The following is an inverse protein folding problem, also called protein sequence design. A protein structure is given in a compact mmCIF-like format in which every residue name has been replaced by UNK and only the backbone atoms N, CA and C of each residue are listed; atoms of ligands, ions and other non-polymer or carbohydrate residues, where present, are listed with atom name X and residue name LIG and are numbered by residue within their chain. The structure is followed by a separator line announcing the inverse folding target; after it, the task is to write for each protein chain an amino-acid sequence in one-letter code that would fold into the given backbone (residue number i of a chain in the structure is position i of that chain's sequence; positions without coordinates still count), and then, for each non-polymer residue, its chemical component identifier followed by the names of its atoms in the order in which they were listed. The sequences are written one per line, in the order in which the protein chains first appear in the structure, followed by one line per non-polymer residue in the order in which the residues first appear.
data_IF_910766850110
#
_entry.id   IF_910766850110
#
_cell.length_a   1.000
_cell.length_b   1.000
_cell.length_c   1.000
_cell.angle_alpha   90.00
_cell.angle_beta   90.00
_cell.angle_gamma   90.00
#
_symmetry.space_group_name_H-M   'P 1'
#
loop_
_entity.id
_entity.type
_entity.pdbx_description
1 polymer ?
#
# COMPACT_ATOMS: atom_id res chain seq x y z
N UNK A 1 -9.39 -59.59 -14.16
CA UNK A 1 -9.26 -59.13 -14.98
C UNK A 1 -10.68 -58.47 -15.44
N UNK A 2 -10.80 -57.19 -14.36
CA UNK A 2 -12.30 -56.79 -14.48
C UNK A 2 -12.01 -55.40 -14.45
N UNK A 3 -13.12 -55.19 -15.67
CA UNK A 3 -13.66 -53.93 -16.66
C UNK A 3 -13.82 -52.87 -15.85
N UNK A 4 -12.70 -51.71 -15.66
CA UNK A 4 -13.35 -50.57 -15.74
C UNK A 4 -13.81 -49.71 -16.71
N UNK A 5 -14.79 -49.53 -17.10
CA UNK A 5 -15.08 -48.72 -18.22
C UNK A 5 -16.37 -48.46 -18.34
N UNK A 6 -17.19 -47.90 -17.32
CA UNK A 6 -18.51 -47.50 -17.23
C UNK A 6 -18.32 -45.68 -16.60
N UNK A 7 -17.53 -45.39 -15.42
CA UNK A 7 -17.62 -44.24 -14.78
C UNK A 7 -17.65 -42.92 -16.11
N UNK A 8 -16.59 -43.04 -16.74
CA UNK A 8 -16.55 -42.03 -17.62
C UNK A 8 -17.49 -41.51 -18.82
N UNK A 9 -18.20 -42.52 -19.28
CA UNK A 9 -19.17 -42.03 -20.15
C UNK A 9 -20.91 -41.65 -19.39
N UNK A 10 -21.34 -41.96 -18.11
CA UNK A 10 -22.22 -41.91 -17.53
C UNK A 10 -21.72 -40.45 -17.25
N UNK A 11 -20.37 -39.97 -17.01
CA UNK A 11 -20.37 -38.98 -16.12
C UNK A 11 -20.03 -37.80 -17.29
N UNK A 12 -19.94 -37.58 -18.47
CA UNK A 12 -19.86 -37.21 -19.66
C UNK A 12 -21.28 -36.82 -19.57
N UNK A 13 -22.02 -37.50 -20.44
CA UNK A 13 -23.77 -37.50 -20.45
C UNK A 13 -24.44 -36.48 -19.18
N UNK A 14 -24.05 -37.03 -18.27
CA UNK A 14 -24.49 -36.03 -16.66
C UNK A 14 -24.15 -34.81 -16.69
N UNK A 15 -23.31 -34.46 -17.40
CA UNK A 15 -22.56 -32.63 -17.75
C UNK A 15 -23.02 -32.23 -18.59
N UNK A 16 -23.12 -32.82 -19.48
CA UNK A 16 -23.80 -32.54 -21.13
C UNK A 16 -25.18 -32.12 -20.70
N UNK A 17 -26.13 -33.01 -20.14
CA UNK A 17 -27.43 -32.47 -19.86
C UNK A 17 -27.22 -31.82 -18.59
N UNK A 18 -26.60 -31.41 -17.64
CA UNK A 18 -26.81 -29.98 -16.55
C UNK A 18 -26.44 -28.82 -17.55
N UNK A 19 -25.70 -29.09 -18.64
CA UNK A 19 -25.29 -27.42 -19.39
C UNK A 19 -26.34 -27.09 -20.00
N UNK A 20 -27.08 -27.77 -20.52
CA UNK A 20 -28.06 -27.97 -21.61
C UNK A 20 -29.17 -27.41 -20.63
N UNK A 21 -29.45 -27.83 -19.14
CA UNK A 21 -30.06 -26.87 -18.50
C UNK A 21 -29.92 -25.79 -17.83
N UNK A 22 -28.59 -26.08 -17.51
CA UNK A 22 -27.77 -24.32 -17.28
C UNK A 22 -28.19 -23.62 -18.60
N UNK A 23 -28.43 -23.75 -19.61
CA UNK A 23 -28.26 -22.81 -20.79
C UNK A 23 -29.87 -22.42 -21.45
N UNK A 24 -30.87 -23.16 -20.63
CA UNK A 24 -32.18 -23.25 -20.64
C UNK A 24 -33.01 -22.32 -20.15
N UNK A 25 -31.68 -22.76 -18.28
CA UNK A 25 -32.23 -21.37 -17.20
C UNK A 25 -31.95 -20.35 -17.84
N UNK A 26 -30.30 -20.10 -18.39
CA UNK A 26 -30.24 -18.91 -18.86
C UNK A 26 -31.02 -18.26 -19.79
N UNK A 27 -31.63 -18.54 -21.17
CA UNK A 27 -32.11 -18.16 -21.79
C UNK A 27 -33.87 -17.97 -21.74
N UNK A 28 -34.34 -18.90 -20.35
CA UNK A 28 -35.24 -18.14 -19.56
C UNK A 28 -34.93 -16.91 -18.84
N UNK A 29 -33.71 -16.48 -18.17
CA UNK A 29 -33.79 -15.73 -17.82
C UNK A 29 -33.51 -15.53 -16.49
N UNK A 30 -33.74 -16.86 -15.99
CA UNK A 30 -33.01 -16.96 -14.57
C UNK A 30 -31.61 -17.54 -14.41
N UNK A 31 -30.98 -16.18 -14.65
CA UNK A 31 -29.63 -16.20 -14.33
C UNK A 31 -29.14 -16.72 -13.14
N UNK A 32 -29.77 -16.58 -11.88
CA UNK A 32 -29.37 -17.32 -10.70
C UNK A 32 -29.33 -18.96 -10.68
N UNK A 33 -30.34 -19.23 -11.04
CA UNK A 33 -30.82 -20.48 -11.72
C UNK A 33 -29.31 -20.90 -12.65
N UNK A 34 -29.37 -20.45 -13.44
CA UNK A 34 -28.32 -20.88 -14.61
C UNK A 34 -26.91 -20.45 -13.82
N UNK A 35 -26.45 -20.00 -13.20
CA UNK A 35 -24.80 -19.46 -12.27
C UNK A 35 -24.97 -21.00 -11.31
N UNK A 36 -25.75 -21.43 -10.79
CA UNK A 36 -26.02 -22.64 -10.04
C UNK A 36 -25.70 -23.92 -10.69
N UNK A 37 -26.72 -24.49 -12.06
CA UNK A 37 -26.32 -24.55 -12.55
C UNK A 37 -25.15 -25.11 -13.47
N UNK A 38 -24.20 -24.14 -13.96
CA UNK A 38 -23.18 -24.34 -14.53
C UNK A 38 -22.26 -24.58 -13.64
N UNK A 39 -22.11 -24.20 -12.26
CA UNK A 39 -21.48 -24.67 -11.09
C UNK A 39 -21.42 -26.12 -10.73
N UNK A 40 -22.73 -26.37 -10.90
CA UNK A 40 -22.87 -28.17 -11.16
C UNK A 40 -22.41 -28.60 -11.96
N UNK A 41 -22.08 -28.22 -13.24
CA UNK A 41 -21.95 -29.21 -14.42
C UNK A 41 -19.79 -28.70 -14.27
N UNK A 42 -19.82 -27.82 -13.24
CA UNK A 42 -18.22 -27.95 -13.12
C UNK A 42 -17.59 -28.92 -11.96
N UNK A 43 -18.81 -29.04 -11.17
CA UNK A 43 -18.32 -30.05 -10.06
C UNK A 43 -18.71 -31.66 -10.85
N UNK A 44 -19.37 -31.98 -11.84
CA UNK A 44 -19.90 -32.95 -12.26
C UNK A 44 -18.27 -33.31 -13.24
N UNK A 45 -17.63 -32.55 -13.48
CA UNK A 45 -16.30 -32.37 -14.34
C UNK A 45 -16.10 -31.73 -15.70
N UNK A 46 -17.17 -30.78 -16.06
CA UNK A 46 -17.22 -30.52 -17.19
C UNK A 46 -15.76 -29.30 -16.94
N UNK A 47 -15.06 -29.19 -17.50
CA UNK A 47 -14.06 -28.26 -17.34
C UNK A 47 -13.48 -27.28 -18.50
N UNK A 48 -13.15 -25.97 -18.29
CA UNK A 48 -12.91 -25.28 -19.61
C UNK A 48 -13.15 -24.40 -19.70
N UNK A 49 -12.69 -23.03 -20.37
CA UNK A 49 -12.66 -21.67 -20.33
C UNK A 49 -14.54 -21.40 -20.83
N UNK A 50 -14.66 -22.31 -21.30
CA UNK A 50 -16.44 -22.12 -21.81
C UNK A 50 -17.31 -22.48 -20.53
N UNK A 51 -16.98 -22.98 -19.58
CA UNK A 51 -18.09 -23.13 -18.17
C UNK A 51 -17.77 -22.21 -17.89
N UNK A 52 -16.47 -21.78 -17.40
CA UNK A 52 -16.42 -19.94 -16.65
C UNK A 52 -16.95 -19.22 -17.09
N UNK A 53 -16.92 -18.76 -18.84
CA UNK A 53 -17.19 -18.13 -19.30
C UNK A 53 -18.84 -17.91 -18.89
N UNK A 54 -19.58 -19.23 -19.14
CA UNK A 54 -20.91 -18.97 -19.15
C UNK A 54 -20.94 -18.72 -17.21
N UNK A 55 -20.91 -18.79 -16.38
CA UNK A 55 -20.66 -18.93 -15.17
C UNK A 55 -20.32 -17.22 -14.74
N UNK A 56 -19.63 -16.59 -15.74
CA UNK A 56 -18.90 -15.18 -15.55
C UNK A 56 -20.35 -14.30 -16.13
N UNK A 57 -20.49 -14.49 -17.32
CA UNK A 57 -22.27 -14.12 -17.71
C UNK A 57 -23.17 -14.37 -17.24
N UNK A 58 -23.82 -15.10 -16.84
CA UNK A 58 -24.79 -15.70 -15.82
C UNK A 58 -24.45 -14.81 -14.23
N UNK A 59 -23.92 -14.79 -13.64
CA UNK A 59 -23.54 -13.89 -12.18
C UNK A 59 -23.49 -12.65 -12.46
N UNK A 60 -22.73 -12.59 -14.12
CA UNK A 60 -22.93 -10.60 -14.25
C UNK A 60 -24.18 -10.05 -14.83
N UNK A 61 -25.20 -10.62 -14.78
CA UNK A 61 -26.92 -11.04 -15.52
C UNK A 61 -27.74 -11.02 -14.10
N UNK A 62 -27.35 -11.69 -12.89
CA UNK A 62 -27.64 -11.73 -11.68
C UNK A 62 -27.37 -10.53 -10.86
N UNK A 63 -25.80 -9.90 -11.51
CA UNK A 63 -25.90 -8.65 -10.45
C UNK A 63 -24.87 -9.19 -9.46
N UNK A 64 -24.24 -10.89 -9.70
CA UNK A 64 -23.11 -10.69 -8.50
C UNK A 64 -21.91 -10.73 -9.08
N UNK A 65 -21.23 -9.36 -9.37
CA UNK A 65 -19.97 -8.53 -9.88
C UNK A 65 -18.90 -9.34 -9.40
N UNK A 66 -18.85 -9.82 -7.87
CA UNK A 66 -18.10 -10.52 -7.29
C UNK A 66 -17.10 -12.17 -8.06
N UNK A 67 -18.69 -12.84 -8.39
CA UNK A 67 -18.74 -14.33 -8.66
C UNK A 67 -18.44 -14.25 -10.46
N UNK A 68 -18.52 -12.98 -11.03
CA UNK A 68 -18.56 -12.45 -12.27
C UNK A 68 -16.85 -12.62 -12.91
N UNK A 69 -16.71 -11.34 -11.87
CA UNK A 69 -14.81 -10.81 -11.76
C UNK A 69 -14.37 -12.50 -11.59
N UNK A 70 -14.51 -13.46 -10.65
CA UNK A 70 -13.71 -14.87 -10.06
C UNK A 70 -13.70 -15.47 -11.50
N UNK A 71 -15.01 -15.59 -12.44
CA UNK A 71 -14.91 -16.83 -13.70
C UNK A 71 -14.42 -15.87 -14.42
N UNK A 72 -14.20 -14.54 -14.68
CA UNK A 72 -13.70 -14.16 -15.99
C UNK A 72 -12.35 -13.90 -15.58
N UNK A 73 -11.73 -14.17 -14.52
CA UNK A 73 -10.15 -14.05 -13.98
C UNK A 73 -9.65 -15.62 -14.62
N UNK A 74 -10.66 -16.08 -14.62
CA UNK A 74 -9.79 -18.33 -14.63
C UNK A 74 -10.39 -18.19 -16.60
N UNK A 75 -11.14 -17.55 -17.11
CA UNK A 75 -11.61 -17.22 -18.56
C UNK A 75 -9.83 -16.74 -19.09
N UNK A 76 -9.35 -15.85 -18.29
CA UNK A 76 -8.18 -15.01 -19.24
C UNK A 76 -6.93 -15.83 -18.59
N UNK A 77 -7.24 -16.75 -18.27
CA UNK A 77 -6.03 -17.54 -18.03
C UNK A 77 -5.65 -18.18 -19.23
N UNK A 78 -6.59 -18.47 -20.19
CA UNK A 78 -6.53 -19.09 -21.65
C UNK A 78 -6.33 -18.00 -22.88
N UNK A 79 -4.88 -17.55 -23.29
CA UNK A 79 -4.82 -16.74 -23.87
C UNK A 79 -5.88 -16.45 -25.10
N UNK A 80 -6.12 -17.53 -25.98
CA UNK A 80 -7.17 -17.27 -26.95
C UNK A 80 -8.54 -16.63 -26.24
N UNK A 81 -9.19 -16.85 -25.04
CA UNK A 81 -9.95 -16.28 -24.65
C UNK A 81 -9.99 -15.14 -23.58
N UNK A 82 -8.61 -14.72 -23.25
CA UNK A 82 -8.26 -13.42 -22.77
C UNK A 82 -8.58 -11.93 -23.24
N UNK A 83 -8.81 -12.00 -24.35
CA UNK A 83 -9.21 -10.53 -24.49
C UNK A 83 -10.92 -10.32 -24.27
N UNK A 84 -11.71 -11.32 -24.63
CA UNK A 84 -12.92 -11.32 -24.44
C UNK A 84 -13.44 -11.17 -22.95
N UNK A 85 -11.97 -12.13 -22.03
CA UNK A 85 -12.65 -11.95 -20.25
C UNK A 85 -12.08 -10.67 -20.07
N UNK A 86 -11.42 -9.98 -20.81
CA UNK A 86 -10.69 -8.25 -20.22
C UNK A 86 -12.13 -7.51 -20.55
N UNK A 87 -12.67 -7.74 -21.70
CA UNK A 87 -13.68 -6.65 -22.11
C UNK A 87 -14.93 -6.85 -21.23
N UNK A 88 -15.13 -8.25 -20.30
CA UNK A 88 -16.45 -8.71 -19.84
C UNK A 88 -15.80 -8.06 -18.36
N UNK A 89 -14.45 -8.07 -17.74
CA UNK A 89 -14.22 -7.15 -16.73
C UNK A 89 -14.02 -5.71 -16.63
N UNK A 90 -13.98 -5.05 -18.13
CA UNK A 90 -14.05 -3.93 -18.14
C UNK A 90 -15.70 -3.57 -17.93
N UNK A 91 -16.24 -4.28 -18.42
CA UNK A 91 -18.24 -3.88 -17.91
C UNK A 91 -18.08 -4.27 -16.43
N UNK A 92 -17.81 -5.11 -16.03
CA UNK A 92 -18.00 -5.50 -14.25
C UNK A 92 -17.52 -4.30 -13.49
N UNK A 93 -16.42 -3.46 -14.21
CA UNK A 93 -15.58 -2.47 -13.37
C UNK A 93 -16.47 -1.08 -13.91
N UNK A 94 -17.30 -1.11 -14.73
CA UNK A 94 -18.40 0.25 -15.16
C UNK A 94 -19.40 0.16 -14.35
N UNK A 95 -19.78 -1.04 -13.92
CA UNK A 95 -21.15 -0.98 -13.15
C UNK A 95 -20.62 -0.84 -11.34
N UNK A 96 -19.14 -1.00 -11.15
CA UNK A 96 -18.71 -0.51 -9.91
C UNK A 96 -18.74 0.58 -10.03
N UNK A 97 -18.97 2.04 -11.12
CA UNK A 97 -18.50 2.84 -11.32
C UNK A 97 -16.84 3.44 -11.38
N UNK A 98 -16.13 2.10 -11.98
CA UNK A 98 -14.30 2.08 -11.87
C UNK A 98 -14.02 2.74 -13.07
N UNK A 99 -14.42 3.54 -13.54
CA UNK A 99 -14.13 4.03 -15.05
C UNK A 99 -12.47 4.08 -15.22
N UNK A 100 -11.44 4.19 -14.35
CA UNK A 100 -9.97 4.01 -14.32
C UNK A 100 -9.67 2.61 -14.44
N UNK A 101 -10.35 1.51 -14.11
CA UNK A 101 -10.17 -0.11 -14.26
C UNK A 101 -11.07 -0.45 -15.42
N UNK A 102 -12.37 0.10 -16.42
CA UNK A 102 -13.03 -0.35 -16.68
C UNK A 102 -11.97 -0.13 -17.98
N UNK A 103 -11.25 1.12 -18.36
CA UNK A 103 -10.40 1.90 -18.95
C UNK A 103 -9.71 0.56 -19.45
N UNK A 104 -8.34 0.43 -18.05
CA UNK A 104 -7.60 0.07 -18.47
C UNK A 104 -7.35 -1.92 -18.95
N UNK A 105 -9.22 -2.27 -18.48
CA UNK A 105 -9.56 -3.31 -19.15
C UNK A 105 -9.73 -3.53 -20.03
N UNK A 106 -10.82 -2.26 -20.77
CA UNK A 106 -10.56 -2.60 -22.72
C UNK A 106 -9.59 -2.17 -23.48
N UNK A 107 -8.80 -1.63 -22.73
CA UNK A 107 -7.31 -1.63 -23.42
C UNK A 107 -6.68 -2.50 -23.74
N UNK A 108 -6.77 -3.74 -22.88
CA UNK A 108 -6.22 -4.36 -22.73
C UNK A 108 -6.76 -5.93 -23.66
N UNK A 109 -8.03 -5.45 -23.80
CA UNK A 109 -8.71 -6.20 -24.37
C UNK A 109 -8.81 -5.50 -25.96
N UNK A 110 -8.52 -4.53 -26.49
CA UNK A 110 -8.42 -4.40 -27.78
C UNK A 110 -7.07 -4.36 -28.21
N UNK A 111 -6.03 -4.37 -27.24
CA UNK A 111 -4.79 -4.41 -27.88
C UNK A 111 -3.96 -6.44 -27.93
N UNK A 112 -4.99 -6.89 -26.87
CA UNK A 112 -4.45 -8.57 -27.08
C UNK A 112 -5.27 -9.24 -28.46
N UNK A 113 -6.44 -8.70 -28.06
CA UNK A 113 -7.40 -9.51 -29.32
C UNK A 113 -7.22 -10.01 -30.58
N UNK A 114 -6.68 -10.66 -31.18
CA UNK A 114 -6.63 -11.14 -32.76
C UNK A 114 -8.26 -11.49 -32.73
N UNK A 115 -9.10 -11.08 -32.71
CA UNK A 115 -10.79 -11.34 -32.51
C UNK A 115 -10.91 -9.54 -32.93
N UNK A 116 -11.17 -8.99 -34.43
CA UNK A 116 -11.48 -7.69 -35.28
C UNK A 116 -12.86 -7.40 -33.96
N UNK A 117 -13.87 -8.22 -34.16
CA UNK A 117 -15.22 -8.10 -33.12
C UNK A 117 -14.73 -7.76 -31.62
N UNK A 118 -14.11 -8.08 -30.95
CA UNK A 118 -13.91 -8.18 -29.77
C UNK A 118 -12.92 -6.60 -29.57
N UNK A 119 -12.09 -6.56 -30.56
CA UNK A 119 -11.33 -5.39 -30.54
C UNK A 119 -11.99 -4.24 -30.76
N UNK A 120 -12.66 -4.30 -31.83
CA UNK A 120 -13.78 -3.31 -31.88
C UNK A 120 -14.75 -2.72 -31.03
N UNK A 121 -15.43 -3.67 -30.17
CA UNK A 121 -15.91 -3.54 -29.23
C UNK A 121 -15.57 -2.50 -28.10
N UNK A 122 -14.25 -3.38 -27.88
CA UNK A 122 -13.25 -2.91 -26.49
C UNK A 122 -13.02 -1.36 -27.29
N UNK A 123 -12.55 -0.74 -28.19
CA UNK A 123 -12.50 0.22 -28.39
C UNK A 123 -13.41 1.29 -28.38
N UNK A 124 -14.45 0.80 -29.03
CA UNK A 124 -16.14 1.79 -29.13
C UNK A 124 -15.84 1.68 -27.47
N UNK A 125 -15.89 1.04 -26.73
CA UNK A 125 -16.10 1.24 -24.78
C UNK A 125 -15.53 2.34 -24.42
N UNK A 126 -13.84 2.56 -24.73
CA UNK A 126 -12.89 3.42 -24.25
C UNK A 126 -13.42 4.52 -24.94
N UNK A 127 -14.30 4.92 -26.13
CA UNK A 127 -14.76 6.10 -26.30
C UNK A 127 -15.53 6.35 -26.09
N UNK A 128 -16.94 5.70 -25.50
CA UNK A 128 -17.74 6.34 -24.87
C UNK A 128 -17.07 6.57 -23.18
N UNK A 129 -16.46 5.93 -22.96
CA UNK A 129 -15.65 6.39 -21.50
C UNK A 129 -16.13 7.74 -21.64
N UNK A 130 -16.36 8.30 -20.45
CA UNK A 130 -15.57 9.56 -20.19
C UNK A 130 -13.99 10.14 -20.26
N UNK A 131 -13.81 10.75 -21.28
CA UNK A 131 -12.49 11.24 -21.31
C UNK A 131 -11.49 11.23 -19.81
N UNK A 132 -10.94 10.51 -19.24
CA UNK A 132 -10.42 10.88 -17.83
C UNK A 132 -10.15 11.92 -18.03
N UNK A 133 -10.65 13.04 -17.18
CA UNK A 133 -10.36 14.46 -16.78
C UNK A 133 -8.96 14.19 -16.47
N UNK A 134 -7.92 14.78 -17.07
CA UNK A 134 -6.39 14.88 -16.49
C UNK A 134 -6.49 14.77 -15.46
N UNK A 135 -6.07 14.04 -14.81
CA UNK A 135 -5.67 14.52 -12.80
C UNK A 135 -5.20 15.76 -13.20
N UNK A 136 -5.17 16.66 -11.76
CA UNK A 136 -4.61 17.70 -12.21
C UNK A 136 -3.38 17.52 -12.39
N UNK A 137 -2.30 18.18 -13.04
CA UNK A 137 -0.70 18.11 -12.80
C UNK A 137 0.14 18.38 -11.67
N UNK A 138 -0.78 18.71 -10.38
CA UNK A 138 -0.26 18.70 -9.12
C UNK A 138 -1.36 18.03 -8.04
N UNK A 139 -0.43 17.66 -7.04
CA UNK A 139 -1.62 16.71 -5.94
C UNK A 139 -1.00 17.24 -4.29
N UNK A 140 -1.64 17.55 -3.35
CA UNK A 140 -1.56 18.22 -2.48
C UNK A 140 -2.16 17.43 -1.34
N UNK A 141 -1.34 16.76 -0.03
CA UNK A 141 -1.87 16.30 0.90
C UNK A 141 -1.46 17.30 2.13
N UNK A 142 -2.36 17.46 3.28
CA UNK A 142 -1.84 18.50 4.68
C UNK A 142 -2.71 17.62 5.55
N UNK A 143 -1.46 17.22 6.92
CA UNK A 143 -2.41 16.78 8.03
C UNK A 143 -1.96 17.52 9.28
N UNK A 144 -2.87 18.32 9.66
CA UNK A 144 -2.95 18.85 11.22
C UNK A 144 -3.42 18.11 12.60
N UNK A 145 -2.80 17.88 13.68
CA UNK A 145 -3.24 17.56 14.46
C UNK A 145 -2.60 17.90 15.92
N UNK A 146 -3.51 17.22 16.95
CA UNK A 146 -2.95 17.49 18.32
C UNK A 146 -2.73 15.58 19.07
N UNK A 147 -2.18 15.87 19.99
CA UNK A 147 -1.20 15.25 21.35
C UNK A 147 -0.99 14.71 22.09
N UNK A 148 -0.83 13.67 22.41
CA UNK A 148 0.09 13.74 24.06
C UNK A 148 1.30 12.74 23.93
N UNK A 149 2.00 12.62 24.77
CA UNK A 149 2.80 11.90 24.47
C UNK A 149 3.87 12.10 26.01
N UNK A 150 3.86 10.46 26.37
CA UNK A 150 3.93 10.10 28.11
C UNK A 150 5.44 9.92 28.08
N UNK A 151 6.52 10.24 27.23
CA UNK A 151 8.12 10.20 27.08
C UNK A 151 8.56 10.44 25.97
N UNK A 152 8.69 11.99 25.89
CA UNK A 152 9.14 12.74 25.07
C UNK A 152 11.00 12.72 24.57
N UNK A 153 11.41 12.20 25.34
CA UNK A 153 12.93 12.32 25.76
C UNK A 153 13.13 10.84 25.08
N UNK A 154 12.45 9.43 25.35
CA UNK A 154 12.48 8.17 25.12
C UNK A 154 13.24 7.62 26.36
N UNK A 155 13.63 7.80 27.50
CA UNK A 155 14.13 7.81 28.85
C UNK A 155 13.52 6.59 29.57
N UNK A 156 14.57 5.82 30.48
CA UNK A 156 14.23 4.56 31.22
C UNK A 156 13.37 5.39 32.86
N UNK A 157 11.93 4.62 32.51
CA UNK A 157 11.42 4.98 33.73
C UNK A 157 12.40 4.92 35.34
N UNK A 158 13.35 4.04 34.96
CA UNK A 158 13.79 3.41 36.40
C UNK A 158 15.33 4.52 36.63
N UNK A 159 15.75 5.22 35.57
CA UNK A 159 16.20 6.11 36.49
C UNK A 159 15.68 7.41 36.61
N UNK A 160 15.74 7.99 38.13
CA UNK A 160 15.73 8.54 39.05
C UNK A 160 16.56 10.17 38.38
N UNK A 161 16.93 10.51 37.35
CA UNK A 161 17.56 11.54 36.53
C UNK A 161 16.15 12.53 36.58
N UNK A 162 16.71 13.74 37.08
CA UNK A 162 15.74 15.40 36.40
C UNK A 162 15.66 14.71 34.53
N UNK A 163 14.29 14.60 34.53
CA UNK A 163 13.96 14.50 32.81
C UNK A 163 13.42 12.92 31.91
N UNK A 164 13.47 11.93 33.37
CA UNK A 164 12.98 10.98 33.22
C UNK A 164 11.44 10.80 33.26
N UNK A 165 10.84 10.16 32.04
CA UNK A 165 9.88 10.43 31.92
C UNK A 165 8.65 11.47 32.00
N UNK A 166 9.80 12.66 30.69
CA UNK A 166 8.71 13.48 30.28
C UNK A 166 8.20 13.80 29.67
N UNK A 167 6.44 14.15 30.36
CA UNK A 167 5.10 14.13 29.06
C UNK A 167 4.80 15.17 28.58
N UNK A 168 4.42 15.63 27.67
CA UNK A 168 3.76 16.48 27.19
C UNK A 168 2.42 16.80 25.75
N UNK A 169 1.94 17.57 25.76
CA UNK A 169 1.62 17.59 24.64
C UNK A 169 2.36 18.54 23.26
N UNK A 170 1.54 17.52 22.23
CA UNK A 170 2.27 18.65 21.01
C UNK A 170 1.20 18.84 19.76
N UNK A 171 1.63 19.85 19.28
CA UNK A 171 0.75 20.08 17.96
C UNK A 171 1.60 19.44 16.46
N UNK A 172 1.09 19.22 16.06
CA UNK A 172 1.86 18.71 14.51
C UNK A 172 1.11 19.48 13.28
N UNK A 173 1.96 19.84 11.95
CA UNK A 173 1.34 20.39 10.65
C UNK A 173 2.39 19.54 9.73
N UNK A 174 2.10 18.98 8.37
CA UNK A 174 2.53 18.30 7.65
C UNK A 174 1.90 18.76 6.09
N UNK A 175 2.70 19.07 5.26
CA UNK A 175 2.04 19.35 3.93
C UNK A 175 2.96 19.19 2.78
N UNK A 176 2.78 18.05 1.97
CA UNK A 176 3.01 17.88 0.97
C UNK A 176 2.62 17.67 -0.33
N UNK A 177 3.31 18.17 -1.70
CA UNK A 177 2.58 18.29 -2.73
C UNK A 177 3.85 17.83 -3.93
N UNK A 178 2.90 17.18 -4.75
CA UNK A 178 3.78 17.23 -6.49
C UNK A 178 2.97 18.20 -7.30
N UNK A 179 3.96 18.10 -8.43
CA UNK A 179 3.73 18.50 -9.77
C UNK A 179 4.71 17.69 -10.57
N UNK A 180 3.27 17.65 -11.39
CA UNK A 180 4.17 16.73 -12.97
C UNK A 180 4.41 17.66 -13.87
N UNK A 181 5.54 18.54 -14.10
CA UNK A 181 5.63 19.23 -15.29
C UNK A 181 6.02 19.02 -16.44
N UNK A 182 6.11 17.35 -16.59
CA UNK A 182 6.25 16.85 -17.74
C UNK A 182 5.47 15.61 -17.50
N UNK A 183 5.34 14.52 -18.45
CA UNK A 183 4.55 13.16 -18.56
C UNK A 183 5.13 12.21 -17.45
N UNK A 184 6.73 12.07 -17.81
CA UNK A 184 7.65 11.25 -16.60
C UNK A 184 7.99 11.87 -15.51
N UNK A 185 7.83 13.51 -15.36
CA UNK A 185 8.78 14.08 -14.47
C UNK A 185 8.30 14.77 -13.44
N UNK A 186 8.45 14.88 -12.33
CA UNK A 186 7.59 15.43 -10.95
C UNK A 186 8.21 16.03 -9.99
N UNK A 187 7.95 17.46 -9.84
CA UNK A 187 8.97 17.89 -8.65
C UNK A 187 7.63 17.39 -7.50
N UNK A 188 8.43 17.05 -6.19
CA UNK A 188 8.28 16.59 -4.65
C UNK A 188 8.38 17.51 -3.80
N UNK A 189 7.85 17.67 -2.97
CA UNK A 189 8.12 19.05 -1.64
C UNK A 189 7.16 18.82 -0.49
N UNK A 190 7.87 18.93 0.45
CA UNK A 190 7.29 18.37 1.35
C UNK A 190 7.73 19.27 2.46
N UNK A 191 7.27 20.04 3.95
CA UNK A 191 7.39 20.12 5.01
C UNK A 191 6.26 20.12 6.39
N UNK A 192 7.31 19.71 7.18
CA UNK A 192 6.79 19.41 8.83
C UNK A 192 6.77 19.74 10.35
N UNK A 193 5.92 20.29 10.70
CA UNK A 193 6.39 20.57 11.62
C UNK A 193 5.59 20.08 13.51
N UNK A 194 6.77 19.94 14.28
CA UNK A 194 6.44 19.24 15.18
C UNK A 194 6.44 20.20 16.92
N UNK A 195 5.59 20.36 17.32
CA UNK A 195 5.87 21.63 18.60
C UNK A 195 5.40 20.63 19.77
N UNK A 196 6.40 20.57 20.88
CA UNK A 196 5.68 20.50 22.11
C UNK A 196 5.44 21.67 22.80
N UNK A 197 4.17 21.54 23.75
CA UNK A 197 3.70 22.49 24.69
C UNK A 197 4.81 23.16 25.62
N UNK A 198 6.13 22.73 26.44
CA UNK A 198 6.93 22.88 27.29
C UNK A 198 8.22 22.11 27.10
N UNK A 199 8.52 21.39 25.98
CA UNK A 199 9.47 20.68 26.24
C UNK A 199 10.10 20.85 24.45
N UNK A 200 10.42 22.29 24.44
CA UNK A 200 10.79 23.37 22.99
C UNK A 200 12.05 22.49 22.39
N UNK A 201 13.24 22.00 23.22
CA UNK A 201 14.04 21.47 22.74
C UNK A 201 13.94 20.20 21.85
N UNK A 202 12.50 19.46 21.26
CA UNK A 202 12.38 18.10 21.11
C UNK A 202 11.37 18.90 19.76
N UNK A 203 11.19 20.03 19.56
CA UNK A 203 10.30 20.49 18.51
C UNK A 203 11.22 20.45 17.00
N UNK A 204 10.46 19.91 16.45
CA UNK A 204 11.18 19.72 15.23
C UNK A 204 10.78 20.16 14.06
N UNK A 205 11.07 20.25 12.69
CA UNK A 205 11.34 20.69 11.65
C UNK A 205 11.96 20.44 10.61
N UNK A 206 10.24 19.92 9.54
CA UNK A 206 11.33 19.15 8.16
C UNK A 206 10.74 19.61 6.83
N UNK A 207 12.07 20.05 5.98
CA UNK A 207 11.74 20.32 4.58
C UNK A 207 12.43 19.60 4.05
N UNK A 208 11.87 19.40 3.02
CA UNK A 208 11.92 18.54 1.62
C UNK A 208 11.63 19.26 0.04
N UNK A 209 12.59 18.87 -0.81
CA UNK A 209 12.58 19.04 -2.24
C UNK A 209 13.01 17.94 -2.89
N UNK A 210 12.41 17.66 -3.89
CA UNK A 210 13.11 16.72 -4.73
C UNK A 210 12.26 16.82 -6.36
N UNK A 211 13.09 16.15 -6.97
CA UNK A 211 13.02 16.16 -8.95
C UNK A 211 12.60 14.23 -8.85
N UNK A 212 11.43 13.87 -9.09
CA UNK A 212 11.45 12.32 -9.58
C UNK A 212 10.94 12.11 -11.53
N UNK A 213 11.86 11.13 -11.65
CA UNK A 213 11.74 10.48 -13.40
C UNK A 213 11.07 9.02 -13.18
N UNK A 214 9.90 8.87 -13.60
CA UNK A 214 8.87 7.44 -14.28
C UNK A 214 9.75 7.23 -15.31
N UNK A 215 9.98 5.81 -14.92
CA UNK A 215 9.76 5.13 -16.00
C UNK A 215 9.12 3.54 -16.25
N UNK A 216 8.07 3.99 -17.09
CA UNK A 216 7.24 2.49 -17.09
C UNK A 216 8.39 1.25 -17.90
N UNK A 217 8.34 0.47 -17.29
CA UNK A 217 9.53 -0.90 -17.50
C UNK A 217 8.46 -2.17 -17.73
N UNK A 218 7.75 -2.58 -18.71
CA UNK A 218 7.40 -4.08 -18.87
C UNK A 218 6.39 -4.37 -17.62
N UNK A 219 5.19 -3.33 -16.95
CA UNK A 219 4.74 -3.54 -15.85
C UNK A 219 5.05 -3.24 -15.05
N UNK A 220 6.29 -2.78 -14.56
CA UNK A 220 6.78 -2.42 -13.26
C UNK A 220 6.96 -0.30 -13.40
N UNK A 221 6.72 0.06 -12.34
CA UNK A 221 6.50 1.40 -12.89
C UNK A 221 8.26 1.73 -11.35
N UNK A 222 9.32 2.38 -12.79
CA UNK A 222 10.45 2.60 -11.83
C UNK A 222 10.61 3.96 -11.61
N UNK A 223 10.96 4.20 -10.72
CA UNK A 223 10.84 5.85 -10.13
C UNK A 223 12.09 5.97 -9.69
N UNK A 224 12.98 7.35 -10.13
CA UNK A 224 14.47 8.16 -10.20
C UNK A 224 14.01 8.73 -9.79
N UNK A 225 14.66 9.52 -8.48
CA UNK A 225 14.54 10.79 -8.24
C UNK A 225 15.95 11.67 -7.36
N UNK A 226 15.96 12.87 -7.05
CA UNK A 226 17.12 13.51 -6.27
C UNK A 226 16.13 14.07 -5.35
N UNK A 227 16.59 14.44 -3.97
CA UNK A 227 16.09 14.89 -2.76
C UNK A 227 17.47 15.79 -2.31
N UNK A 228 16.88 16.98 -1.61
CA UNK A 228 17.44 17.63 -0.97
C UNK A 228 16.42 17.91 0.37
N UNK A 229 17.04 17.49 1.59
CA UNK A 229 16.11 18.17 3.02
C UNK A 229 17.10 18.47 3.75
N UNK A 230 16.52 19.05 4.90
CA UNK A 230 16.73 19.73 6.50
C UNK A 230 16.02 19.33 7.27
N UNK A 231 16.45 18.74 7.97
CA UNK A 231 15.58 18.08 9.94
C UNK A 231 16.36 19.52 10.68
N UNK A 232 15.41 19.81 11.68
CA UNK A 232 16.01 20.63 12.58
C UNK A 232 15.32 20.07 14.01
N UNK A 233 16.15 20.40 15.02
CA UNK A 233 15.84 20.13 16.07
C UNK A 233 16.07 21.06 17.15
N UNK A 234 14.90 21.71 18.05
CA UNK A 234 14.91 22.10 19.31
C UNK A 234 15.36 23.90 18.39
N UNK A 235 14.95 24.01 17.29
CA UNK A 235 15.56 25.33 16.55
C UNK A 235 16.42 25.21 15.49
N UNK A 236 17.30 24.72 15.68
CA UNK A 236 18.83 24.51 15.64
C UNK A 236 18.82 23.45 14.47
N UNK A 237 19.61 23.24 13.16
CA UNK A 237 19.74 22.58 12.17
C UNK A 237 20.45 21.29 12.61
N UNK A 238 19.20 20.25 12.77
CA UNK A 238 19.99 19.13 12.80
C UNK A 238 20.84 18.19 12.30
N UNK A 239 20.36 17.96 10.64
CA UNK A 239 21.00 17.92 9.73
C UNK A 239 20.86 17.99 8.58
N UNK A 240 21.43 18.54 7.45
CA UNK A 240 21.35 18.47 5.89
C UNK A 240 21.50 17.22 5.32
N UNK A 241 20.65 16.86 4.08
CA UNK A 241 21.31 16.03 3.05
C UNK A 241 20.93 15.94 1.71
N UNK A 242 21.93 15.13 0.86
CA UNK A 242 20.87 15.04 -0.15
C UNK A 242 21.00 13.77 -0.60
N UNK A 243 20.29 13.12 -1.39
CA UNK A 243 19.77 11.88 -1.73
C UNK A 243 19.89 11.43 -3.01
N UNK A 244 19.96 10.40 -3.14
CA UNK A 244 19.47 9.95 -4.58
C UNK A 244 18.34 8.33 -4.16
N UNK A 245 17.53 8.30 -4.98
CA UNK A 245 16.28 7.52 -5.15
C UNK A 245 15.88 6.38 -6.06
N UNK A 246 15.62 5.42 -5.72
CA UNK A 246 15.49 4.39 -6.89
C UNK A 246 13.61 3.49 -6.27
N UNK A 247 12.67 4.14 -6.62
CA UNK A 247 11.76 2.87 -6.61
C UNK A 247 11.32 2.23 -7.35
N UNK A 248 10.75 0.75 -7.43
CA UNK A 248 9.83 0.39 -8.47
C UNK A 248 8.83 -0.65 -7.67
N UNK A 249 7.79 -0.65 -8.51
CA UNK A 249 6.37 -1.27 -8.26
C UNK A 249 5.65 -1.81 -9.32
N UNK A 250 5.01 -2.49 -9.03
CA UNK A 250 3.98 -3.50 -9.96
C UNK A 250 3.08 -4.44 -8.99
N UNK A 251 1.76 -4.07 -9.81
CA UNK A 251 0.86 -4.36 -9.46
C UNK A 251 0.58 -5.82 -10.29
N UNK A 252 -0.02 -7.05 -8.82
CA UNK A 252 -0.69 -8.42 -9.66
C UNK A 252 -1.78 -8.21 -9.76
N UNK A 253 -2.65 -8.53 -10.96
CA UNK A 253 -4.04 -8.35 -10.80
C UNK A 253 -4.69 -9.70 -10.07
N UNK A 254 -5.01 -9.39 -8.91
CA UNK A 254 -5.64 -10.40 -7.59
C UNK A 254 -4.95 -11.07 -6.95
N UNK A 255 -3.43 -10.33 -6.86
CA UNK A 255 -2.51 -10.63 -5.77
C UNK A 255 -2.20 -9.27 -5.02
N UNK A 256 -2.32 -8.58 -5.83
CA UNK A 256 -1.83 -7.04 -4.37
C UNK A 256 -0.77 -6.30 -5.67
N UNK A 257 -0.14 -5.52 -4.89
CA UNK A 257 1.07 -4.64 -5.29
C UNK A 257 2.21 -4.58 -4.53
N UNK A 258 3.68 -4.88 -5.09
CA UNK A 258 4.91 -5.13 -4.29
C UNK A 258 5.46 -3.61 -4.80
N UNK A 259 6.00 -2.90 -3.69
CA UNK A 259 6.77 -1.89 -4.32
C UNK A 259 8.24 -2.33 -3.63
N UNK A 260 9.26 -1.75 -3.92
CA UNK A 260 10.91 -1.79 -3.27
C UNK A 260 11.62 -0.37 -3.45
N UNK A 261 12.85 0.04 -2.47
CA UNK A 261 12.78 1.41 -2.65
C UNK A 261 14.68 1.13 -2.13
N UNK A 262 15.44 2.02 -2.76
CA UNK A 262 16.92 2.22 -2.37
C UNK A 262 16.45 3.61 -2.06
N UNK A 263 17.52 4.31 -1.32
CA UNK A 263 17.89 5.70 -0.75
C UNK A 263 19.09 5.69 -0.20
N UNK A 264 20.49 6.26 -1.67
CA UNK A 264 21.58 6.89 -0.56
C UNK A 264 21.41 8.27 -0.42
N UNK A 265 21.89 8.79 0.90
CA UNK A 265 21.96 10.18 1.35
C UNK A 265 23.60 10.57 1.74
N UNK A 266 23.94 11.64 1.05
CA UNK A 266 25.10 12.00 1.82
C UNK A 266 24.84 13.02 2.96
N UNK A 267 25.18 12.79 4.43
CA UNK A 267 24.27 13.80 5.21
C UNK A 267 25.37 14.70 6.03
N UNK A 268 25.56 15.45 6.18
CA UNK A 268 25.98 16.54 6.86
C UNK A 268 25.24 17.17 8.10
N UNK A 269 25.80 16.97 9.46
CA UNK A 269 24.71 17.31 10.76
C UNK A 269 25.69 18.58 10.92
N UNK A 270 25.33 19.52 11.98
CA UNK A 270 25.34 20.89 12.10
C UNK A 270 25.79 21.18 13.35
N UNK A 271 26.30 21.81 14.07
CA UNK A 271 26.77 22.05 15.00
C UNK A 271 27.12 20.69 16.04
N UNK A 272 26.36 21.11 17.14
CA UNK A 272 26.63 19.82 18.34
C UNK A 272 26.18 18.36 17.76
N UNK A 273 25.52 18.20 16.47
CA UNK A 273 25.34 17.55 15.28
C UNK A 273 25.85 17.27 14.82
N UNK A 274 27.52 17.42 14.14
CA UNK A 274 28.65 17.69 13.28
C UNK A 274 28.64 15.98 12.97
N UNK A 275 29.04 15.52 14.06
CA UNK A 275 29.09 13.85 14.05
C UNK A 275 28.29 13.09 13.36
N UNK A 276 27.61 13.58 13.10
CA UNK A 276 26.18 13.00 12.23
C UNK A 276 26.43 12.72 10.81
N UNK A 277 27.43 13.79 10.22
CA UNK A 277 28.08 13.67 9.16
C UNK A 277 28.49 12.36 8.41
N UNK A 278 28.37 12.40 7.30
CA UNK A 278 28.37 10.64 6.91
C UNK A 278 27.82 10.38 5.71
N UNK A 279 27.46 9.13 5.21
CA UNK A 279 26.58 8.54 4.28
C UNK A 279 25.26 7.54 4.87
N UNK A 280 24.04 7.96 4.41
CA UNK A 280 23.11 6.74 4.69
C UNK A 280 22.09 6.27 3.78
N UNK A 281 22.40 4.90 3.79
CA UNK A 281 21.85 3.82 2.50
C UNK A 281 20.40 3.46 3.45
N UNK A 282 19.17 3.41 2.90
CA UNK A 282 17.96 2.56 3.50
C UNK A 282 17.60 1.93 2.17
N UNK A 283 17.03 0.71 2.36
CA UNK A 283 16.62 -0.56 1.67
C UNK A 283 15.30 -0.67 1.97
N UNK A 284 14.38 -0.85 1.14
CA UNK A 284 12.67 -1.44 1.73
C UNK A 284 12.29 -2.34 0.59
N UNK A 285 11.49 -3.12 1.35
CA UNK A 285 9.91 -3.55 0.33
C UNK A 285 9.48 -3.85 1.18
N UNK A 286 7.71 -3.39 0.38
CA UNK A 286 6.18 -3.66 1.14
C UNK A 286 5.07 -4.76 -0.26
N UNK A 287 4.93 -5.09 0.77
CA UNK A 287 3.80 -6.16 -0.06
C UNK A 287 2.62 -5.24 0.48
N UNK A 288 1.50 -5.18 -0.52
CA UNK A 288 -0.05 -4.53 -0.55
C UNK A 288 -1.31 -5.64 -0.83
N UNK A 289 -1.80 -5.71 0.06
CA UNK A 289 -2.99 -6.63 -0.32
C UNK A 289 -4.50 -6.50 -0.57
N UNK A 290 -5.58 -7.01 -0.60
CA UNK A 290 -6.43 -6.59 -0.05
C UNK A 290 -7.52 -8.06 -0.17
N UNK A 291 -8.49 -8.18 0.42
CA UNK A 291 -9.53 -9.19 0.61
C UNK A 291 -10.79 -9.15 1.60
N UNK A 292 -12.17 -8.62 0.24
CA UNK A 292 -13.12 -7.91 1.18
C UNK A 292 -12.61 -6.64 1.10
N UNK A 293 -13.52 -6.43 2.93
CA UNK A 293 -13.37 -4.98 2.91
C UNK A 293 -11.88 -4.77 4.00
N UNK A 294 -11.22 -5.98 3.88
CA UNK A 294 -9.90 -5.88 4.50
C UNK A 294 -8.85 -5.30 3.63
N UNK A 295 -7.89 -4.46 3.65
CA UNK A 295 -6.57 -4.49 3.10
C UNK A 295 -5.52 -4.47 4.17
N UNK A 296 -4.99 -5.71 3.84
CA UNK A 296 -3.25 -5.97 4.11
C UNK A 296 -2.15 -5.13 3.84
N UNK A 297 -0.92 -4.58 4.70
CA UNK A 297 0.52 -4.21 4.23
C UNK A 297 1.53 -5.07 4.93
N UNK A 298 2.64 -5.73 4.73
CA UNK A 298 3.96 -6.36 4.79
C UNK A 298 5.18 -5.14 4.26
N UNK A 299 5.76 -5.24 5.29
CA UNK A 299 6.97 -4.73 5.00
C UNK A 299 8.20 -5.39 5.39
N UNK A 300 9.57 -4.58 4.80
CA UNK A 300 10.53 -4.94 5.56
C UNK A 300 11.94 -4.05 5.23
N UNK A 301 12.29 -3.77 5.82
CA UNK A 301 13.18 -2.12 5.64
C UNK A 301 14.61 -1.98 6.29
N UNK A 302 15.60 -1.32 5.81
CA UNK A 302 16.34 -1.44 6.71
C UNK A 302 17.09 -0.06 6.36
N UNK A 303 18.48 0.20 7.57
CA UNK A 303 19.23 0.71 7.28
C UNK A 303 20.53 1.00 7.73
N UNK A 304 21.58 1.50 6.76
CA UNK A 304 22.93 1.68 7.03
C UNK A 304 23.21 3.18 7.00
N UNK A 305 23.54 3.48 8.66
CA UNK A 305 23.81 4.87 8.71
C UNK A 305 25.78 4.63 9.09
N UNK A 306 26.49 5.39 8.47
CA UNK A 306 27.56 5.61 8.35
C UNK A 306 28.06 6.81 8.85
N UNK A 307 28.59 6.99 10.03
CA UNK A 307 28.44 8.41 10.64
C UNK A 307 30.55 8.71 10.78
N UNK A 308 30.41 10.15 10.52
CA UNK A 308 32.25 10.04 10.80
C UNK A 308 32.18 9.98 12.37
N UNK A 309 31.18 10.11 13.06
CA UNK A 309 31.07 9.95 14.69
C UNK A 309 30.41 8.40 15.23
N UNK A 310 31.15 7.50 15.92
CA UNK A 310 30.31 6.38 15.60
C UNK A 310 29.57 6.20 16.91
N UNK A 311 29.31 7.38 17.90
CA UNK A 311 27.75 7.38 18.89
C UNK A 311 27.03 7.33 17.87
N UNK A 312 26.94 8.24 16.71
CA UNK A 312 25.82 8.06 15.69
C UNK A 312 25.54 6.80 14.61
N UNK A 313 26.40 6.29 14.55
CA UNK A 313 26.25 5.03 13.60
C UNK A 313 25.95 4.41 14.31
N UNK A 314 24.87 3.81 13.34
CA UNK A 314 23.78 2.65 13.77
C UNK A 314 23.45 1.76 12.21
N UNK A 315 23.29 0.50 12.39
CA UNK A 315 21.95 0.18 11.42
C UNK A 315 21.14 -0.68 11.69
N UNK A 316 20.09 -0.69 11.63
CA UNK A 316 19.22 -1.08 11.52
C UNK A 316 18.30 -2.03 10.49
N UNK A 317 17.31 -3.00 10.97
CA UNK A 317 16.41 -3.77 9.99
C UNK A 317 15.00 -4.03 11.19
N UNK A 318 13.82 -3.58 10.09
CA UNK A 318 12.52 -3.68 10.43
C UNK A 318 11.62 -4.30 10.01
N UNK A 319 10.66 -5.19 10.52
CA UNK A 319 9.64 -5.84 9.95
C UNK A 319 8.36 -5.18 10.60
N UNK A 320 7.33 -5.03 9.68
CA UNK A 320 5.90 -4.86 10.31
C UNK A 320 4.59 -4.81 9.34
N UNK A 321 3.86 -5.11 9.80
CA UNK A 321 2.18 -5.70 9.33
C UNK A 321 1.18 -4.41 9.71
N UNK A 322 0.58 -4.61 8.69
CA UNK A 322 -0.74 -3.61 8.92
C UNK A 322 -1.82 -4.10 8.66
N UNK A 323 -3.31 -3.87 8.95
CA UNK A 323 -4.21 -4.36 8.55
C UNK A 323 -5.20 -3.22 8.48
N UNK A 324 -5.95 -2.76 7.71
CA UNK A 324 -7.00 -2.08 7.25
C UNK A 324 -8.29 -2.55 7.01
N UNK A 325 -9.23 -1.80 8.11
CA UNK A 325 -10.71 -2.60 7.97
C UNK A 325 -11.63 -1.39 7.46
N UNK A 326 -12.39 -1.38 6.50
CA UNK A 326 -13.25 -0.52 6.22
C UNK A 326 -14.94 -1.12 7.01
N UNK A 327 -15.19 -0.69 8.38
CA UNK A 327 -16.37 -1.15 9.08
C UNK A 327 -17.60 -0.72 8.45
N UNK A 328 -17.57 0.61 8.17
CA UNK A 328 -18.54 1.03 7.16
C UNK A 328 -17.86 1.77 6.17
N UNK A 329 -19.27 2.94 5.43
CA UNK A 329 -18.39 3.41 4.03
C UNK A 329 -17.94 5.02 4.81
N UNK A 330 -17.94 5.51 6.05
CA UNK A 330 -17.66 6.37 6.79
C UNK A 330 -16.82 6.09 7.41
N UNK A 331 -16.47 4.74 8.44
CA UNK A 331 -15.70 4.33 9.67
C UNK A 331 -14.32 3.41 9.07
N UNK A 332 -13.25 2.96 9.47
CA UNK A 332 -12.36 2.56 9.38
C UNK A 332 -11.79 2.17 10.62
N UNK A 333 -10.56 1.31 10.42
CA UNK A 333 -10.39 0.98 11.59
C UNK A 333 -8.80 0.15 11.29
N UNK A 334 -7.66 0.89 11.88
CA UNK A 334 -5.69 0.60 10.99
C UNK A 334 -5.36 -0.24 12.29
N UNK A 335 -4.62 -1.06 12.27
CA UNK A 335 -4.13 -1.90 13.37
C UNK A 335 -2.53 -2.16 12.25
N UNK A 336 -1.38 -1.82 13.21
CA UNK A 336 -0.26 -2.27 12.94
C UNK A 336 0.81 -2.78 13.98
N UNK A 337 1.56 -3.14 13.68
CA UNK A 337 2.99 -3.94 14.78
C UNK A 337 4.02 -3.51 13.72
N UNK A 338 5.31 -3.46 14.45
CA UNK A 338 6.56 -2.88 13.86
C UNK A 338 7.43 -3.80 14.50
N UNK A 339 8.39 -4.65 14.57
CA UNK A 339 9.71 -5.26 15.07
C UNK A 339 10.82 -4.43 14.79
N UNK A 340 12.00 -3.56 15.18
CA UNK A 340 13.10 -3.18 14.52
C UNK A 340 13.85 -3.76 15.73
N UNK A 341 15.14 -4.03 14.88
CA UNK A 341 16.27 -4.76 15.85
C UNK A 341 17.23 -3.20 15.21
N UNK A 342 17.97 -2.90 16.36
CA UNK A 342 19.09 -1.78 15.64
C UNK A 342 20.74 -2.06 16.25
N UNK A 343 21.29 -2.47 15.67
CA UNK A 343 22.92 -2.65 15.86
C UNK A 343 23.27 -1.30 16.64
N UNK A 344 24.30 -1.53 17.53
CA UNK A 344 24.72 0.14 17.80
C UNK A 344 26.35 -0.36 17.91
N UNK A 345 27.76 0.26 16.90
CA UNK A 345 28.79 0.12 17.34
C UNK A 345 29.20 -0.61 18.50
N UNK A 346 30.82 -0.58 18.74
CA UNK A 346 31.48 0.00 19.89
C UNK A 346 32.02 1.02 20.27
N UNK A 347 31.81 1.83 21.12
CA UNK A 347 32.66 3.63 21.96
C UNK A 347 33.17 2.97 22.72
N UNK A 348 34.03 4.25 23.11
CA UNK A 348 35.16 4.58 23.31
C UNK A 348 35.00 3.74 24.85
N UNK A 349 33.80 3.74 25.53
CA UNK A 349 33.76 3.51 26.76
C UNK A 349 32.40 2.03 27.32
N UNK A 350 31.90 2.09 25.60
CA UNK A 350 30.89 0.86 26.11
C UNK A 350 31.03 -0.24 24.50
N UNK A 351 30.95 -1.15 25.26
CA UNK A 351 31.01 -2.26 23.71
C UNK A 351 29.83 -2.13 23.01
N UNK A 352 30.01 -3.03 21.68
CA UNK A 352 28.78 -3.06 20.50
C UNK A 352 27.24 -3.66 21.55
N UNK A 353 26.13 -3.11 21.27
CA UNK A 353 24.95 -3.45 22.00
C UNK A 353 23.66 -3.96 20.70
N UNK A 354 22.55 -4.20 21.03
CA UNK A 354 21.96 -4.35 20.20
C UNK A 354 19.99 -3.84 20.92
N UNK A 355 19.73 -2.99 20.07
CA UNK A 355 18.20 -2.75 20.54
C UNK A 355 17.16 -3.53 20.12
N UNK A 356 16.60 -3.93 20.75
CA UNK A 356 14.97 -4.01 20.46
C UNK A 356 13.59 -3.42 20.17
N UNK A 357 12.71 -2.75 19.41
CA UNK A 357 11.70 -1.72 19.43
C UNK A 357 10.87 -2.92 19.24
N UNK A 358 10.07 -2.81 19.57
CA UNK A 358 8.28 -3.43 19.54
C UNK A 358 7.26 -1.98 19.78
N UNK A 359 6.77 -2.06 18.71
CA UNK A 359 6.00 -0.84 18.80
C UNK A 359 4.43 -1.24 17.71
N UNK A 360 3.43 -0.88 18.47
CA UNK A 360 2.11 -1.45 18.25
C UNK A 360 1.17 -0.17 18.00
N UNK A 361 0.68 -0.06 16.86
CA UNK A 361 -0.64 1.28 16.64
C UNK A 361 -2.01 0.56 16.19
N UNK A 362 -2.78 1.42 16.95
CA UNK A 362 -4.39 1.58 16.45
C UNK A 362 -5.05 3.02 16.50
N UNK A 363 -5.87 2.93 15.64
CA UNK A 363 -6.22 3.95 14.47
C UNK A 363 -7.61 3.94 13.84
N UNK A 364 -8.93 4.61 14.87
CA UNK A 364 -10.09 4.92 14.23
C UNK A 364 -9.65 5.90 12.90
N UNK A 365 -10.32 5.36 11.99
CA UNK A 365 -10.34 6.89 10.96
C UNK A 365 -12.25 7.16 10.64
N UNK A 366 -12.52 8.48 10.19
CA UNK A 366 -13.45 8.73 10.13
C UNK A 366 -13.74 9.58 9.05
N UNK A 367 -14.26 9.41 7.52
CA UNK A 367 -14.62 10.27 6.66
C UNK A 367 -15.30 11.19 7.03
N UNK A 368 -15.08 12.25 6.80
CA UNK A 368 -15.77 13.43 7.03
C UNK A 368 -16.09 14.25 5.80
N UNK A 369 -15.59 14.15 4.52
CA UNK A 369 -15.84 14.44 3.42
C UNK A 369 -15.00 14.35 2.18
N UNK A 370 -15.40 13.55 0.71
CA UNK A 370 -14.93 13.71 -0.06
C UNK A 370 -13.42 13.46 -0.03
N UNK A 371 -12.36 14.47 0.44
CA UNK A 371 -11.07 14.97 0.54
C UNK A 371 -10.40 15.05 1.67
N UNK A 372 -11.54 14.89 3.16
CA UNK A 372 -10.74 14.67 4.15
C UNK A 372 -11.32 13.68 5.45
N UNK A 373 -10.68 13.42 6.27
CA UNK A 373 -10.50 12.09 7.08
C UNK A 373 -10.32 12.66 8.61
N UNK A 374 -10.82 12.10 9.69
CA UNK A 374 -10.25 12.23 11.00
C UNK A 374 -9.85 11.16 11.21
N UNK A 375 -8.34 11.24 12.31
CA UNK A 375 -7.79 9.81 12.67
C UNK A 375 -7.98 10.13 14.26
N UNK A 376 -8.20 9.43 14.60
CA UNK A 376 -7.87 9.15 16.16
C UNK A 376 -6.81 8.12 16.65
N UNK A 377 -5.58 8.17 17.21
CA UNK A 377 -4.43 7.18 16.72
C UNK A 377 -3.84 6.86 18.02
N UNK A 378 -3.65 5.71 18.87
CA UNK A 378 -2.93 5.50 19.64
C UNK A 378 -1.91 4.45 19.78
N UNK A 379 -0.34 4.53 20.02
CA UNK A 379 0.69 4.05 19.51
C UNK A 379 1.23 3.85 21.03
N UNK A 380 1.64 2.54 20.94
CA UNK A 380 2.57 1.87 21.89
C UNK A 380 3.77 1.59 21.68
N UNK A 381 4.73 1.91 22.18
CA UNK A 381 6.20 1.41 21.75
C UNK A 381 7.24 1.30 23.26
N UNK A 382 7.68 -0.03 23.14
CA UNK A 382 8.74 -0.37 23.80
C UNK A 382 10.40 -0.54 23.22
N UNK A 383 11.30 -0.37 23.84
CA UNK A 383 12.26 -0.29 23.42
C UNK A 383 13.16 -1.50 24.77
N UNK A 384 13.65 -2.35 24.06
CA UNK A 384 14.12 -3.52 25.11
C UNK A 384 15.86 -3.02 24.64
N UNK A 385 16.87 -2.79 25.50
CA UNK A 385 18.55 -2.64 25.96
C UNK A 385 19.25 -3.04 26.84
N UNK A 386 20.12 -3.66 26.71
CA UNK A 386 21.27 -4.48 27.85
C UNK A 386 21.36 -3.15 28.24
N UNK A 387 21.39 -1.74 28.12
CA UNK A 387 21.85 -0.53 28.68
C UNK A 387 20.46 0.09 29.12
N UNK A 388 20.94 0.40 30.11
CA UNK A 388 19.12 1.11 31.02
C UNK A 388 18.74 2.23 30.75
N UNK A 389 19.88 2.87 30.33
CA UNK A 389 19.32 4.30 29.99
C UNK A 389 18.15 4.50 28.45
N UNK A 390 18.65 3.52 27.81
CA UNK A 390 17.61 2.96 26.70
C UNK A 390 16.84 2.56 26.71
N UNK A 391 16.72 1.53 27.59
CA UNK A 391 15.19 0.67 27.76
C UNK A 391 14.20 1.94 28.12
N UNK A 392 12.94 1.75 27.36
CA UNK A 392 11.74 2.39 27.98
C UNK A 392 10.25 2.25 27.29
N UNK A 393 9.37 2.61 27.51
CA UNK A 393 8.09 2.30 27.65
C UNK A 393 7.38 4.04 26.89
N UNK A 394 6.31 3.69 26.02
CA UNK A 394 6.31 5.38 25.09
C UNK A 394 5.09 5.06 24.90
N UNK A 395 3.70 5.47 24.95
CA UNK A 395 2.08 5.82 25.21
C UNK A 395 2.51 7.28 24.71
N UNK A 396 1.47 7.14 23.14
CA UNK A 396 1.35 8.19 22.37
C UNK A 396 0.24 7.87 21.59
N UNK A 397 -0.69 9.31 21.73
CA UNK A 397 -2.11 9.64 21.84
C UNK A 397 -2.39 10.90 20.60
N UNK A 398 -3.24 10.67 19.51
CA UNK A 398 -3.63 12.09 18.79
C UNK A 398 -4.51 12.22 17.80
N UNK A 399 -5.08 13.00 17.60
CA UNK A 399 -6.08 13.86 16.74
C UNK A 399 -5.73 14.21 15.66
N UNK A 400 -5.64 14.06 14.58
CA UNK A 400 -5.50 14.76 13.54
C UNK A 400 -6.57 14.57 12.58
N UNK A 401 -6.51 15.66 11.66
CA UNK A 401 -7.42 15.52 10.38
C UNK A 401 -6.39 15.71 8.87
N UNK A 402 -6.72 14.91 7.54
CA UNK A 402 -6.30 14.60 6.82
C UNK A 402 -7.00 15.63 5.81
N UNK A 403 -6.06 16.00 4.64
CA UNK A 403 -7.10 16.64 3.43
C UNK A 403 -6.30 16.47 2.33
N UNK A 404 -6.84 16.22 1.54
CA UNK A 404 -6.26 15.78 0.17
C UNK A 404 -6.73 15.79 -0.99
N UNK A 405 -6.20 16.44 -2.54
CA UNK A 405 -6.61 16.78 -3.54
C UNK A 405 -6.24 16.50 -4.82
#
# INVERSE_FOLDING_TARGET
MVLFFGAGAHAATAAEACFAEARAAFDAGDFTKAELLYEQCLALGMQGPAVHYNIGVAAYRAGDLARAGQAFMEVARTPAMAPLAYYNLGLIALKRNDAKLARSWFKRSARESTDERVSALAARRLEELPKAASAPPWSIYARGGIGYDDNVALRSESINSPGSGQDDSFAELLAAGSFNFLPTWRIDAAAGVFRYSTLDEFDQTALSLGVTHGLPLDGWNLELGGYGSQLSLGGDVYERSIAAAAQASKAFAGYGTVRAHLRVSSVNGEGDFSGLTGSRTELGAQYEWSWRSLGYAAWARGEYNDCEDTVFASRWIELGGEARWALTPLWGLNASARLRRTWQPAQPTQESWNDDRLAFRVEATRTLWKQAQLYLRYEHERNESPIDIYRYDRNWVAASIEVWH
#
